data_IF_349147303875
#
_entry.id   IF_349147303875
#
_cell.length_a   1.000
_cell.length_b   1.000
_cell.length_c   1.000
_cell.angle_alpha   90.00
_cell.angle_beta   90.00
_cell.angle_gamma   90.00
#
_symmetry.space_group_name_H-M   'P 1'
#
loop_
_entity.id
_entity.type
_entity.pdbx_description
1 polymer ?
#
# COMPACT_ATOMS: atom_id res chain seq x y z
N UNK A 1 4.76 -64.67 -56.87
CA UNK A 1 4.62 -64.56 -55.52
C UNK A 1 4.79 -63.07 -55.32
N UNK A 2 3.54 -62.17 -54.86
CA UNK A 2 3.89 -60.69 -55.10
C UNK A 2 3.76 -60.24 -53.41
N UNK A 3 4.99 -59.57 -53.07
CA UNK A 3 4.91 -59.12 -51.77
C UNK A 3 4.03 -57.97 -51.90
N UNK A 4 3.23 -57.47 -51.52
CA UNK A 4 2.46 -55.87 -50.95
C UNK A 4 3.08 -55.74 -50.12
N UNK A 5 3.48 -54.56 -50.23
CA UNK A 5 4.37 -53.67 -49.15
C UNK A 5 2.99 -52.31 -48.72
N UNK A 6 3.32 -52.81 -47.40
CA UNK A 6 2.13 -51.54 -46.95
C UNK A 6 2.47 -50.47 -46.22
N UNK A 7 2.83 -48.99 -47.39
CA UNK A 7 2.74 -47.94 -46.49
C UNK A 7 2.18 -47.46 -45.80
N UNK A 8 2.78 -47.58 -44.02
CA UNK A 8 2.08 -46.62 -43.29
C UNK A 8 2.40 -45.49 -43.12
N UNK A 9 1.66 -44.83 -43.41
CA UNK A 9 1.22 -43.41 -43.42
C UNK A 9 1.42 -42.39 -41.80
N UNK A 10 2.54 -42.36 -41.73
CA UNK A 10 2.41 -41.59 -40.36
C UNK A 10 2.06 -39.94 -40.08
N UNK A 11 0.91 -39.95 -39.96
CA UNK A 11 0.68 -38.74 -39.76
C UNK A 11 1.51 -37.80 -38.28
N UNK A 12 1.96 -36.87 -38.89
CA UNK A 12 2.59 -35.92 -37.94
C UNK A 12 1.25 -35.24 -37.34
N UNK A 13 1.00 -35.21 -36.16
CA UNK A 13 0.08 -34.28 -35.64
C UNK A 13 0.98 -32.77 -35.30
N UNK A 14 1.14 -32.05 -36.04
CA UNK A 14 1.25 -30.73 -35.48
C UNK A 14 0.48 -29.92 -34.09
N UNK A 15 1.35 -30.35 -32.83
CA UNK A 15 0.81 -29.60 -31.34
C UNK A 15 0.71 -28.50 -31.63
N UNK A 16 0.17 -27.24 -32.13
CA UNK A 16 0.09 -25.95 -31.98
C UNK A 16 -0.48 -25.64 -30.30
N UNK A 17 0.84 -25.46 -29.90
CA UNK A 17 0.59 -24.78 -28.60
C UNK A 17 0.39 -23.41 -28.93
N UNK A 18 -0.82 -23.09 -28.41
CA UNK A 18 -1.45 -21.48 -28.43
C UNK A 18 -0.65 -21.35 -27.26
N UNK A 19 -0.11 -20.49 -27.03
CA UNK A 19 0.68 -19.66 -25.87
C UNK A 19 -0.02 -18.37 -25.70
N UNK A 20 -1.15 -18.72 -24.66
CA UNK A 20 -1.75 -17.25 -24.17
C UNK A 20 -1.06 -16.79 -23.95
N UNK A 21 -0.15 -15.59 -23.65
CA UNK A 21 -0.12 -14.18 -23.27
C UNK A 21 -0.60 -13.71 -22.30
N UNK A 22 -0.92 -14.05 -21.50
CA UNK A 22 -1.47 -13.62 -20.42
C UNK A 22 -0.82 -12.20 -19.82
N UNK A 23 -2.25 -11.29 -20.41
CA UNK A 23 -1.23 -9.54 -20.52
C UNK A 23 -0.64 -9.44 -19.30
N UNK A 24 0.47 -9.23 -19.00
CA UNK A 24 1.00 -8.33 -17.69
C UNK A 24 -0.12 -7.49 -16.94
N UNK A 25 -0.90 -7.44 -16.27
CA UNK A 25 -1.57 -6.49 -15.88
C UNK A 25 -1.00 -5.16 -15.46
N UNK A 26 -1.21 -4.22 -16.52
CA UNK A 26 -0.27 -2.51 -15.76
C UNK A 26 -0.60 -2.70 -14.80
N UNK A 27 -0.02 -2.37 -13.64
CA UNK A 27 0.08 -2.61 -12.00
C UNK A 27 -0.50 -0.97 -12.09
N UNK A 28 -1.77 -1.03 -11.79
CA UNK A 28 -2.32 0.73 -11.93
C UNK A 28 -1.45 1.19 -10.90
N UNK A 29 -0.80 2.37 -11.06
CA UNK A 29 -0.35 3.86 -10.35
C UNK A 29 -0.94 4.83 -10.46
N UNK A 30 -1.45 5.52 -8.57
CA UNK A 30 -1.63 6.33 -8.56
C UNK A 30 -1.20 7.48 -10.03
N UNK A 31 -2.03 8.23 -10.16
CA UNK A 31 -1.62 9.54 -11.14
C UNK A 31 -1.67 11.04 -9.98
N UNK A 32 -1.23 11.95 -10.64
CA UNK A 32 -1.19 13.02 -10.15
C UNK A 32 -2.84 13.42 -10.15
N UNK A 33 -3.30 14.13 -9.57
CA UNK A 33 -4.99 14.39 -9.22
C UNK A 33 -6.37 13.53 -9.33
N UNK A 34 -5.75 12.01 -8.81
CA UNK A 34 -6.30 11.55 -8.70
C UNK A 34 -7.49 11.43 -7.07
N UNK A 35 -8.02 10.81 -7.17
CA UNK A 35 -9.34 10.91 -6.28
C UNK A 35 -9.62 9.87 -5.60
N UNK A 36 -8.83 10.46 -3.75
CA UNK A 36 -8.29 9.82 -3.12
C UNK A 36 -9.06 9.61 -1.64
N UNK A 37 -9.94 8.14 -1.14
CA UNK A 37 -10.65 8.64 -0.23
C UNK A 37 -10.06 7.80 0.82
N UNK A 38 -9.76 8.70 2.06
CA UNK A 38 -8.67 8.17 3.54
C UNK A 38 -9.87 7.56 4.31
N UNK A 39 -10.05 6.05 4.13
CA UNK A 39 -11.33 5.38 4.93
C UNK A 39 -10.45 5.41 6.85
N UNK A 40 -11.73 5.91 7.52
CA UNK A 40 -11.47 5.38 8.98
C UNK A 40 -10.41 4.55 9.47
N UNK A 41 -9.89 4.83 10.52
CA UNK A 41 -8.78 4.33 11.21
C UNK A 41 -8.83 4.29 12.30
N UNK A 42 -8.16 3.08 13.29
CA UNK A 42 -7.88 3.40 14.60
C UNK A 42 -6.59 4.49 15.14
N UNK A 43 -6.93 4.84 16.03
CA UNK A 43 -6.21 5.95 16.75
C UNK A 43 -6.38 7.27 16.02
N UNK A 44 -7.05 7.48 15.48
CA UNK A 44 -6.86 8.89 14.98
C UNK A 44 -6.14 9.28 13.71
N UNK A 45 -5.49 7.86 13.24
CA UNK A 45 -4.25 8.27 12.07
C UNK A 45 -5.08 9.03 11.05
N UNK A 46 -6.60 8.25 10.33
CA UNK A 46 -7.23 9.00 8.99
C UNK A 46 -7.29 10.81 9.35
N UNK A 47 -7.49 10.88 10.14
CA UNK A 47 -7.31 12.24 10.38
C UNK A 47 -6.02 13.38 10.60
N UNK A 48 -5.33 12.32 10.66
CA UNK A 48 -3.87 13.13 10.96
C UNK A 48 -3.37 12.98 9.30
N UNK A 49 -3.75 11.48 8.51
CA UNK A 49 -3.57 11.97 7.28
C UNK A 49 -4.08 12.62 6.31
N UNK A 50 -4.99 13.00 6.51
CA UNK A 50 -5.84 14.16 5.49
C UNK A 50 -5.28 14.92 5.87
N UNK A 51 -4.34 15.61 6.90
CA UNK A 51 -4.35 16.84 7.14
C UNK A 51 -2.73 16.93 6.61
N UNK A 52 -1.91 16.20 7.03
CA UNK A 52 -0.64 15.84 6.89
C UNK A 52 -0.47 15.59 4.97
N UNK A 53 -1.22 15.42 4.29
CA UNK A 53 -2.04 15.63 2.61
C UNK A 53 -1.79 17.00 2.34
N UNK A 54 -2.90 17.23 2.61
CA UNK A 54 -3.05 18.16 2.33
C UNK A 54 -1.82 19.60 2.49
N UNK A 55 -1.08 19.43 3.80
CA UNK A 55 -0.18 20.23 4.44
C UNK A 55 1.44 20.12 3.82
N UNK A 56 1.20 18.72 3.11
CA UNK A 56 2.40 18.33 2.31
C UNK A 56 2.39 18.77 1.01
N UNK A 57 0.78 19.06 0.57
CA UNK A 57 0.46 18.90 -1.08
C UNK A 57 1.08 17.88 -1.85
N UNK A 58 0.52 16.83 -1.19
CA UNK A 58 0.85 15.58 -2.01
C UNK A 58 -0.58 15.71 -3.52
N UNK A 59 -0.02 15.32 -4.76
CA UNK A 59 -1.16 15.81 -5.68
C UNK A 59 -2.24 15.03 -5.89
N UNK A 60 -3.13 14.66 -4.88
CA UNK A 60 -4.48 13.91 -5.19
C UNK A 60 -5.45 14.92 -4.15
N UNK A 61 -6.43 14.46 -5.16
CA UNK A 61 -8.14 15.15 -4.20
C UNK A 61 -8.58 14.27 -3.26
N UNK A 62 -8.67 14.98 -2.13
CA UNK A 62 -9.33 14.17 -0.72
C UNK A 62 -10.74 14.20 -1.07
N UNK A 63 -11.41 13.17 -1.32
CA UNK A 63 -13.38 12.98 -1.53
C UNK A 63 -13.16 12.38 -0.03
N UNK A 64 -14.05 12.54 0.16
CA UNK A 64 -15.26 12.20 1.55
C UNK A 64 -16.08 11.10 1.49
N UNK A 65 -16.47 10.98 0.73
CA UNK A 65 -17.16 9.51 0.65
C UNK A 65 -16.14 8.71 -0.44
N UNK A 66 -16.13 7.27 -0.62
CA UNK A 66 -15.79 5.79 -1.11
C UNK A 66 -16.35 5.95 -2.56
N UNK A 67 -17.84 6.35 -2.42
CA UNK A 67 -18.38 6.44 -3.93
C UNK A 67 -18.04 7.60 -5.32
N UNK A 68 -17.13 8.51 -4.74
CA UNK A 68 -16.31 9.39 -5.18
C UNK A 68 -14.76 9.31 -5.80
N UNK A 69 -14.21 8.21 -5.21
CA UNK A 69 -13.02 7.63 -4.91
C UNK A 69 -12.30 7.39 -6.13
N UNK A 70 -11.46 7.17 -7.15
CA UNK A 70 -10.62 6.17 -7.87
C UNK A 70 -9.85 5.11 -6.62
N UNK A 71 -9.22 5.98 -5.48
CA UNK A 71 -8.29 5.10 -5.09
C UNK A 71 -8.95 4.93 -3.03
N UNK A 72 -8.48 4.12 -2.21
CA UNK A 72 -8.85 4.02 -1.04
C UNK A 72 -7.80 3.67 -0.23
N UNK A 73 -7.39 4.69 0.22
CA UNK A 73 -6.32 4.65 1.48
C UNK A 73 -6.65 3.80 2.96
N UNK A 74 -6.40 3.11 3.22
CA UNK A 74 -7.34 2.32 4.66
C UNK A 74 -5.75 1.86 5.66
N UNK A 75 -6.12 1.70 6.80
CA UNK A 75 -4.72 0.76 7.39
C UNK A 75 -5.19 0.96 9.01
N UNK A 76 -3.98 0.71 9.96
CA UNK A 76 -4.42 0.38 11.25
C UNK A 76 -2.84 1.53 11.92
N UNK A 77 -3.78 2.02 12.94
CA UNK A 77 -2.35 2.93 14.05
C UNK A 77 -2.27 2.09 15.34
N UNK A 78 -1.37 1.49 16.00
CA UNK A 78 -0.90 1.20 16.95
C UNK A 78 0.00 1.58 17.88
N UNK A 79 -0.76 2.29 18.57
CA UNK A 79 0.17 2.84 19.87
C UNK A 79 0.15 1.82 21.45
N UNK A 80 1.41 1.70 21.30
CA UNK A 80 1.81 0.64 22.61
C UNK A 80 2.37 2.05 23.89
N UNK A 81 1.55 2.51 24.62
CA UNK A 81 2.22 3.11 25.75
C UNK A 81 2.45 2.34 26.83
N UNK A 82 3.97 2.30 26.81
CA UNK A 82 4.54 1.33 28.21
C UNK A 82 3.94 2.31 29.48
N UNK A 83 3.48 0.97 29.97
CA UNK A 83 3.01 1.11 31.69
C UNK A 83 3.49 2.13 32.41
N UNK A 84 2.83 2.83 33.61
CA UNK A 84 4.22 3.48 34.43
C UNK A 84 5.16 2.60 35.63
N UNK A 85 4.78 1.44 35.58
CA UNK A 85 5.66 0.69 35.94
C UNK A 85 6.64 -0.12 35.37
N UNK A 86 6.77 0.48 34.35
CA UNK A 86 7.31 -0.65 32.80
C UNK A 86 8.50 0.62 32.67
N UNK A 87 7.90 2.13 32.78
CA UNK A 87 8.46 3.05 32.44
C UNK A 87 10.13 3.69 33.08
N UNK A 88 9.79 3.34 34.20
CA UNK A 88 10.88 3.58 35.16
C UNK A 88 12.21 2.26 35.28
N UNK A 89 11.52 1.25 35.09
CA UNK A 89 12.70 0.43 35.00
C UNK A 89 13.10 -0.54 33.74
N UNK A 90 12.66 0.09 32.53
CA UNK A 90 13.24 0.09 31.03
C UNK A 90 13.11 1.11 30.64
N UNK A 91 14.17 1.32 29.15
CA UNK A 91 14.29 2.33 28.58
C UNK A 91 13.33 2.02 27.25
N UNK A 92 12.16 1.60 27.26
CA UNK A 92 11.18 1.07 26.76
C UNK A 92 10.49 2.50 26.09
N UNK A 93 10.56 3.13 25.33
CA UNK A 93 9.79 4.39 24.53
C UNK A 93 8.50 4.11 24.06
N UNK A 94 7.45 4.96 24.35
CA UNK A 94 6.48 4.83 23.59
C UNK A 94 6.49 4.75 22.03
N UNK A 95 5.93 3.26 21.79
CA UNK A 95 6.32 3.20 19.91
C UNK A 95 5.01 3.51 19.74
N UNK A 96 4.72 4.41 18.71
CA UNK A 96 3.73 4.25 17.51
C UNK A 96 3.89 4.24 16.53
N UNK A 97 3.40 3.09 15.93
CA UNK A 97 3.56 1.80 14.39
C UNK A 97 1.78 2.52 13.74
N UNK A 98 1.90 2.80 12.61
CA UNK A 98 0.68 2.60 11.85
C UNK A 98 1.43 2.28 10.24
N UNK A 99 0.19 1.04 9.49
CA UNK A 99 0.73 0.76 8.43
C UNK A 99 -0.48 1.13 7.63
N UNK A 100 -0.48 1.58 6.51
CA UNK A 100 -1.38 1.83 5.23
C UNK A 100 -1.19 0.91 4.07
N UNK A 101 -2.52 1.10 3.48
CA UNK A 101 -3.03 0.29 2.28
C UNK A 101 -3.58 0.85 1.26
N UNK A 102 -2.82 1.21 -0.02
CA UNK A 102 -3.51 1.99 -1.02
C UNK A 102 -4.20 1.14 -1.96
N UNK A 103 -5.57 0.62 -1.99
CA UNK A 103 -6.37 0.19 -2.63
C UNK A 103 -6.86 0.95 -4.06
N UNK A 104 -6.71 0.09 -5.47
CA UNK A 104 -7.92 0.82 -6.78
C UNK A 104 -8.88 0.20 -6.26
N UNK A 105 -10.43 0.64 -6.77
CA UNK A 105 -11.50 0.79 -6.35
C UNK A 105 -12.08 0.25 -7.26
N UNK A 106 -11.69 0.25 -8.64
CA UNK A 106 -11.82 -0.35 -9.81
C UNK A 106 -11.57 -1.92 -9.84
N UNK A 107 -10.79 -2.95 -8.96
CA UNK A 107 -10.41 -3.93 -9.33
C UNK A 107 -9.54 -4.45 -7.82
N UNK A 108 -9.67 -3.57 -6.46
CA UNK A 108 -9.54 -3.88 -5.35
C UNK A 108 -8.11 -4.12 -4.95
N UNK A 109 -7.48 -4.05 -6.00
CA UNK A 109 -6.14 -4.48 -6.01
C UNK A 109 -5.11 -3.43 -4.90
N UNK A 110 -4.08 -4.35 -4.41
CA UNK A 110 -3.30 -3.16 -3.48
C UNK A 110 -2.43 -2.73 -4.24
N UNK A 111 -2.16 -1.21 -4.65
CA UNK A 111 -1.00 -0.81 -5.37
C UNK A 111 0.27 0.04 -4.94
N UNK A 112 0.21 -0.03 -3.27
CA UNK A 112 1.13 0.65 -2.60
C UNK A 112 0.79 0.56 -0.96
N UNK A 113 1.90 -0.01 -0.40
CA UNK A 113 1.81 -0.68 1.17
C UNK A 113 2.68 0.04 1.75
N UNK A 114 2.65 0.78 3.09
CA UNK A 114 4.07 1.13 3.60
C UNK A 114 3.86 1.53 5.61
N UNK A 115 4.07 1.21 5.96
CA UNK A 115 4.44 1.26 7.28
C UNK A 115 5.36 2.36 7.84
N UNK A 116 4.68 2.79 8.92
CA UNK A 116 5.85 3.99 9.45
C UNK A 116 5.93 3.56 11.06
N UNK A 117 6.82 3.43 11.93
CA UNK A 117 7.12 3.72 13.18
C UNK A 117 7.47 4.87 13.54
N UNK A 118 7.14 6.03 14.35
CA UNK A 118 8.21 6.54 15.35
C UNK A 118 9.36 5.84 15.95
N UNK A 119 10.53 5.57 15.49
CA UNK A 119 11.84 5.53 15.90
C UNK A 119 12.19 7.13 16.01
N UNK A 120 11.88 7.34 17.01
CA UNK A 120 12.61 8.37 18.09
C UNK A 120 13.82 7.65 18.52
N UNK A 121 14.84 7.44 17.63
CA UNK A 121 15.84 7.54 17.98
C UNK A 121 16.26 8.55 18.09
N UNK A 122 16.61 8.98 20.13
CA UNK A 122 17.81 10.03 20.25
C UNK A 122 17.54 10.94 21.27
N UNK A 123 18.26 10.44 22.31
CA UNK A 123 18.56 11.55 23.59
C UNK A 123 17.54 12.56 23.84
N UNK A 124 17.25 12.28 24.65
CA UNK A 124 16.88 13.67 26.30
C UNK A 124 16.04 14.70 25.50
N UNK A 125 14.70 14.31 24.87
CA UNK A 125 14.17 15.18 24.64
C UNK A 125 12.59 15.11 24.12
N UNK A 126 11.74 15.23 24.72
CA UNK A 126 10.67 15.93 24.56
C UNK A 126 9.70 15.87 23.32
N UNK A 127 10.20 14.53 22.49
CA UNK A 127 9.80 14.46 20.83
C UNK A 127 8.60 13.54 21.07
N UNK A 128 7.47 14.13 21.19
CA UNK A 128 6.08 13.53 21.24
C UNK A 128 5.51 13.07 19.67
N UNK A 129 6.34 11.74 19.08
CA UNK A 129 5.82 11.68 17.98
C UNK A 129 4.53 11.04 17.54
N UNK A 130 3.77 10.30 18.58
CA UNK A 130 2.57 9.71 18.23
C UNK A 130 2.28 9.71 16.59
N UNK A 131 0.90 9.39 16.81
CA UNK A 131 0.61 9.24 15.22
C UNK A 131 0.53 10.10 14.19
N UNK A 132 0.79 11.27 14.69
CA UNK A 132 1.05 12.83 13.73
C UNK A 132 1.84 12.17 13.06
N UNK A 133 3.23 12.23 13.78
CA UNK A 133 4.54 12.09 13.01
C UNK A 133 4.78 10.64 12.13
N UNK A 134 3.90 9.47 12.02
CA UNK A 134 3.31 8.20 11.36
C UNK A 134 2.82 8.70 10.34
N UNK A 135 1.47 9.20 10.69
CA UNK A 135 1.18 10.10 9.17
C UNK A 135 1.74 11.30 8.30
N UNK A 136 2.32 12.10 9.35
CA UNK A 136 3.61 12.52 8.32
C UNK A 136 4.28 12.15 7.29
N UNK A 137 5.09 10.97 7.90
CA UNK A 137 6.23 10.34 7.23
C UNK A 137 5.29 9.20 6.07
N UNK A 138 4.32 8.91 6.45
CA UNK A 138 3.24 7.86 5.53
C UNK A 138 3.04 9.21 4.72
N UNK A 139 2.56 10.07 4.90
CA UNK A 139 1.88 11.46 3.35
C UNK A 139 3.47 11.93 2.78
N UNK A 140 4.77 11.86 2.91
CA UNK A 140 5.70 12.09 2.46
C UNK A 140 6.16 10.85 1.56
N UNK A 141 6.23 9.83 1.55
CA UNK A 141 5.91 8.31 1.11
C UNK A 141 5.10 8.06 0.23
N UNK A 142 3.93 8.94 0.41
CA UNK A 142 2.97 8.33 -0.64
C UNK A 142 3.04 9.68 -1.77
N UNK A 143 3.51 10.95 -1.18
CA UNK A 143 3.89 11.87 -2.13
C UNK A 143 4.83 11.73 -3.60
N UNK A 144 6.18 10.98 -2.98
CA UNK A 144 7.30 10.42 -3.92
C UNK A 144 6.72 8.97 -4.59
N UNK A 145 5.67 8.67 -4.03
CA UNK A 145 4.92 7.71 -4.83
C UNK A 145 4.14 7.88 -6.47
N UNK A 146 3.27 8.81 -5.72
CA UNK A 146 2.50 9.63 -6.80
C UNK A 146 3.08 10.41 -7.90
N UNK A 147 4.69 10.68 -7.78
CA UNK A 147 5.35 11.40 -8.23
C UNK A 147 5.98 10.83 -9.36
N UNK A 148 6.17 9.59 -9.31
CA UNK A 148 6.88 8.56 -10.18
C UNK A 148 5.77 8.24 -11.32
#
# INVERSE_FOLDING_TARGET
>A
MTMKATMTKMVWGVVMVLAMAVPAGAQESIHPGAKLFVAPMDGGLDGFLRAELMKQKVPVILVSSEDGAEFILTGEAQERKSGWSEGWLTTKKDNSTGSVTLLSVSDKSIIWAEEAGDRSLMMGGLSRGGPRKVASRIAGKLKDFVKK
#
